data_IF_249607369107
#
_entry.id   IF_249607369107
#
_cell.length_a   1.000
_cell.length_b   1.000
_cell.length_c   1.000
_cell.angle_alpha   90.00
_cell.angle_beta   90.00
_cell.angle_gamma   90.00
#
_symmetry.space_group_name_H-M   'P 1'
#
loop_
_entity.id
_entity.type
_entity.pdbx_description
1 polymer ?
#
# COMPACT_ATOMS: atom_id res chain seq x y z
N UNK A 1 -7.41 -35.48 0.58
CA UNK A 1 -6.58 -35.02 1.58
C UNK A 1 -7.30 -33.96 2.01
N UNK A 2 -7.20 -33.49 3.01
CA UNK A 2 -7.74 -32.48 3.92
C UNK A 2 -6.77 -31.03 3.64
N UNK A 3 -8.05 -30.46 2.99
CA UNK A 3 -7.86 -29.09 2.46
C UNK A 3 -7.46 -28.37 3.82
N UNK A 4 -6.10 -27.82 4.32
CA UNK A 4 -5.64 -26.70 4.97
C UNK A 4 -6.11 -25.43 5.06
N UNK A 5 -6.97 -25.09 5.74
CA UNK A 5 -7.81 -23.57 5.84
C UNK A 5 -6.45 -22.87 5.72
N UNK A 6 -6.77 -22.02 4.57
CA UNK A 6 -5.85 -20.77 4.49
C UNK A 6 -5.79 -20.31 6.09
N UNK A 7 -4.92 -19.32 5.89
CA UNK A 7 -4.05 -18.11 6.96
C UNK A 7 -5.57 -17.65 7.82
N UNK A 8 -6.36 -17.11 7.33
CA UNK A 8 -7.44 -16.23 7.83
C UNK A 8 -8.88 -16.91 8.14
N UNK A 9 -8.58 -18.05 7.29
CA UNK A 9 -9.49 -19.05 7.68
C UNK A 9 -10.94 -18.72 8.46
N UNK A 10 -12.25 -18.46 8.63
CA UNK A 10 -13.04 -18.07 9.65
C UNK A 10 -13.11 -17.03 10.33
N UNK A 11 -11.89 -15.88 9.78
CA UNK A 11 -12.31 -14.52 9.98
C UNK A 11 -13.19 -13.33 8.85
N UNK A 12 -14.11 -12.76 9.76
CA UNK A 12 -15.41 -12.35 8.34
C UNK A 12 -15.12 -10.33 9.08
N UNK A 13 -14.78 -9.87 7.43
CA UNK A 13 -14.52 -8.41 7.67
C UNK A 13 -15.57 -7.73 7.52
N UNK A 14 -16.24 -6.74 7.74
CA UNK A 14 -17.22 -6.17 7.17
C UNK A 14 -16.01 -4.99 6.53
N UNK A 15 -16.30 -4.56 5.39
CA UNK A 15 -15.43 -4.01 4.52
C UNK A 15 -16.47 -2.50 4.14
N UNK A 16 -16.53 -1.45 4.87
CA UNK A 16 -16.69 0.08 4.69
C UNK A 16 -16.12 0.99 4.03
N UNK A 17 -14.61 0.44 3.36
CA UNK A 17 -13.91 1.69 3.36
C UNK A 17 -13.89 1.50 1.70
N UNK A 18 -13.18 2.76 0.86
CA UNK A 18 -13.00 2.95 -0.50
C UNK A 18 -11.51 3.30 -0.99
N UNK A 19 -11.85 3.34 -2.30
CA UNK A 19 -10.60 4.18 -2.93
C UNK A 19 -9.20 3.09 -2.81
N UNK A 20 -8.10 3.34 -1.54
CA UNK A 20 -6.87 2.95 -1.54
C UNK A 20 -6.74 2.29 -0.40
N UNK A 21 -6.73 3.24 0.76
CA UNK A 21 -6.17 2.42 2.04
C UNK A 21 -6.94 1.47 2.72
N UNK A 22 -8.44 1.78 3.22
CA UNK A 22 -8.85 0.54 3.43
C UNK A 22 -9.10 -0.68 2.74
N UNK A 23 -9.24 -0.62 1.16
CA UNK A 23 -9.11 -1.50 0.48
C UNK A 23 -8.42 -2.01 -0.32
N UNK A 24 -6.72 -1.85 0.45
CA UNK A 24 -5.22 -2.38 0.72
C UNK A 24 -5.44 -3.07 1.48
N UNK A 25 -5.78 -2.91 2.87
CA UNK A 25 -5.99 -3.32 4.29
C UNK A 25 -7.01 -4.98 4.08
N UNK A 26 -7.94 -4.32 3.87
CA UNK A 26 -8.66 -5.95 3.60
C UNK A 26 -8.73 -6.84 1.95
N UNK A 27 -8.39 -6.13 1.19
CA UNK A 27 -7.98 -7.12 0.34
C UNK A 27 -6.60 -8.30 0.52
N UNK A 28 -5.47 -7.36 1.49
CA UNK A 28 -4.55 -8.46 2.03
C UNK A 28 -4.90 -9.52 2.90
N UNK A 29 -6.15 -9.66 3.50
CA UNK A 29 -7.20 -10.27 3.94
C UNK A 29 -7.74 -11.68 3.68
N UNK A 30 -7.84 -10.70 2.41
CA UNK A 30 -9.00 -11.39 1.47
C UNK A 30 -8.18 -12.60 0.83
N UNK A 31 -7.16 -12.14 0.73
CA UNK A 31 -6.17 -13.13 -0.45
C UNK A 31 -5.25 -13.82 0.82
N UNK A 32 -5.36 -13.81 2.03
CA UNK A 32 -5.40 -14.90 3.08
C UNK A 32 -6.38 -15.62 3.56
N UNK A 33 -7.93 -15.45 3.02
CA UNK A 33 -8.09 -16.68 3.07
C UNK A 33 -9.65 -15.88 4.41
N UNK A 34 -9.53 -14.59 4.12
CA UNK A 34 -10.82 -14.22 5.44
C UNK A 34 -11.91 -13.73 3.99
N UNK A 35 -13.45 -13.91 5.04
CA UNK A 35 -14.40 -13.76 4.29
C UNK A 35 -14.55 -12.13 4.04
N UNK A 36 -14.37 -11.66 2.83
CA UNK A 36 -14.56 -10.14 3.13
C UNK A 36 -15.69 -9.47 2.44
N UNK A 37 -16.23 -8.72 3.37
CA UNK A 37 -17.69 -8.69 2.58
C UNK A 37 -17.24 -6.82 2.52
N UNK A 38 -17.21 -6.60 1.56
CA UNK A 38 -17.06 -4.96 0.82
C UNK A 38 -19.04 -4.52 0.85
N UNK A 39 -19.30 -3.30 1.73
CA UNK A 39 -20.68 -3.06 1.44
C UNK A 39 -20.11 -1.50 0.71
N UNK A 40 -20.97 -1.52 -0.49
CA UNK A 40 -20.88 -0.20 -1.44
C UNK A 40 -22.17 0.57 -1.21
N UNK A 41 -21.94 2.12 -1.38
CA UNK A 41 -22.94 2.91 -1.69
C UNK A 41 -23.31 3.33 -2.84
N UNK A 42 -24.75 2.30 -3.17
CA UNK A 42 -25.43 2.59 -4.40
C UNK A 42 -25.80 4.29 -4.55
N UNK A 43 -25.79 4.39 -5.96
CA UNK A 43 -25.84 3.28 -6.90
C UNK A 43 -24.65 3.17 -7.86
N UNK A 44 -23.32 3.82 -7.52
CA UNK A 44 -22.68 3.55 -8.32
C UNK A 44 -21.23 2.84 -7.63
N UNK A 45 -21.21 2.77 -6.30
CA UNK A 45 -20.04 1.86 -5.65
C UNK A 45 -18.83 2.81 -4.97
N UNK A 46 -18.17 1.94 -4.81
CA UNK A 46 -16.81 2.19 -4.94
C UNK A 46 -16.49 3.79 -5.89
N UNK A 47 -15.48 4.59 -5.97
CA UNK A 47 -15.10 5.43 -7.46
C UNK A 47 -14.47 4.69 -7.88
N UNK A 48 -13.36 3.78 -7.19
CA UNK A 48 -12.71 3.05 -8.19
C UNK A 48 -13.17 2.01 -8.92
N UNK A 49 -14.53 2.06 -9.18
CA UNK A 49 -15.28 1.60 -10.53
C UNK A 49 -15.20 2.55 -11.24
N UNK A 50 -14.56 3.57 -11.26
CA UNK A 50 -15.45 5.00 -12.18
C UNK A 50 -14.43 5.31 -13.03
N UNK A 51 -12.83 5.11 -12.29
CA UNK A 51 -11.53 6.35 -12.63
C UNK A 51 -10.71 5.54 -12.43
N UNK A 52 -9.62 5.69 -13.37
CA UNK A 52 -8.44 5.46 -13.48
C UNK A 52 -8.54 4.46 -15.12
N UNK A 53 -7.88 3.56 -15.37
CA UNK A 53 -8.38 2.74 -16.53
C UNK A 53 -9.41 1.92 -16.37
N UNK A 54 -10.03 2.20 -17.81
CA UNK A 54 -10.92 0.88 -17.87
C UNK A 54 -11.41 0.28 -19.10
N UNK A 55 -11.36 -1.05 -18.87
CA UNK A 55 -11.32 -2.12 -20.18
C UNK A 55 -12.99 -2.85 -20.15
N UNK A 56 -13.52 -2.70 -21.12
CA UNK A 56 -14.87 -3.37 -21.30
C UNK A 56 -15.60 -2.67 -20.13
N UNK A 57 -15.91 -0.91 -19.96
CA UNK A 57 -16.93 -0.63 -18.93
C UNK A 57 -16.29 -1.04 -17.30
N UNK A 58 -15.50 -1.81 -17.65
CA UNK A 58 -14.61 -2.64 -15.73
C UNK A 58 -13.40 -1.73 -15.66
N UNK A 59 -13.81 -0.92 -14.21
CA UNK A 59 -12.34 -0.57 -13.56
C UNK A 59 -11.35 -1.19 -13.06
N UNK A 60 -10.33 -1.33 -13.81
CA UNK A 60 -8.85 -1.67 -13.42
C UNK A 60 -8.45 -1.86 -12.22
N UNK A 61 -8.92 -0.59 -11.30
CA UNK A 61 -7.69 -0.10 -9.88
C UNK A 61 -9.00 -0.68 -9.25
N UNK A 62 -10.18 -1.02 -9.04
CA UNK A 62 -11.07 -1.51 -8.58
C UNK A 62 -11.01 -2.85 -8.36
N UNK A 63 -10.70 -3.66 -9.70
CA UNK A 63 -9.92 -5.39 -9.54
C UNK A 63 -8.86 -5.08 -8.89
N UNK A 64 -7.96 -4.40 -9.03
CA UNK A 64 -6.58 -4.77 -8.06
C UNK A 64 -6.90 -4.60 -6.86
N UNK A 65 -7.59 -3.59 -6.22
CA UNK A 65 -7.69 -3.57 -4.71
C UNK A 65 -9.09 -4.49 -4.39
N UNK A 66 -9.56 -5.18 -4.91
CA UNK A 66 -10.76 -5.83 -4.05
C UNK A 66 -10.87 -6.85 -4.81
N UNK A 67 -9.84 -7.66 -5.21
CA UNK A 67 -9.75 -9.21 -4.78
C UNK A 67 -9.94 -10.24 -4.33
N UNK A 68 -11.07 -11.35 -4.12
CA UNK A 68 -11.57 -12.09 -3.64
C UNK A 68 -12.26 -11.39 -2.27
N UNK A 69 -13.38 -10.67 -2.92
CA UNK A 69 -14.09 -9.73 -1.76
C UNK A 69 -15.38 -10.08 -2.19
N UNK A 70 -16.33 -10.09 -1.15
CA UNK A 70 -17.88 -10.42 -1.56
C UNK A 70 -18.29 -9.01 -1.51
N UNK A 71 -19.31 -8.45 -2.96
CA UNK A 71 -19.87 -7.04 -2.97
C UNK A 71 -21.22 -6.96 -2.77
N UNK A 72 -21.51 -6.45 -1.63
CA UNK A 72 -23.09 -6.07 -1.43
C UNK A 72 -23.20 -4.21 -1.34
N UNK A 73 -24.02 -4.24 -2.17
CA UNK A 73 -24.32 -2.74 -2.75
C UNK A 73 -25.81 -1.90 -2.38
N UNK A 74 -25.62 -1.04 -1.34
CA UNK A 74 -26.57 -0.71 -0.40
C UNK A 74 -26.88 0.82 -0.74
N UNK A 75 -28.25 1.49 -1.16
CA UNK A 75 -28.63 2.51 -0.89
C UNK A 75 -28.92 2.81 0.17
N UNK A 76 -27.67 3.91 1.01
CA UNK A 76 -27.91 4.63 2.53
C UNK A 76 -28.82 4.96 2.56
N UNK A 77 -29.48 6.51 1.46
CA UNK A 77 -30.58 6.98 1.58
C UNK A 77 -31.88 6.29 1.46
N UNK A 78 -32.32 5.40 1.18
CA UNK A 78 -33.60 4.24 1.13
C UNK A 78 -33.31 4.16 2.64
N UNK A 79 -35.17 4.21 3.17
CA UNK A 79 -35.08 3.84 4.71
C UNK A 79 -34.60 2.13 4.48
N UNK A 80 -33.74 1.70 5.37
CA UNK A 80 -33.74 0.18 6.06
C UNK A 80 -32.31 -0.22 5.38
N UNK A 81 -31.39 1.21 4.72
CA UNK A 81 -30.92 0.62 3.80
C UNK A 81 -29.27 0.18 5.01
N UNK A 82 -29.88 1.33 6.03
CA UNK A 82 -28.17 1.11 7.10
C UNK A 82 -28.52 0.60 8.01
N UNK A 83 -30.14 -0.24 8.32
CA UNK A 83 -30.18 -1.07 9.34
C UNK A 83 -29.97 -2.70 8.68
N UNK A 84 -29.66 -2.51 7.07
CA UNK A 84 -28.98 -3.88 6.47
C UNK A 84 -27.41 -4.55 7.05
N UNK A 85 -26.64 -2.64 6.88
CA UNK A 85 -25.38 -2.82 7.43
C UNK A 85 -25.11 -3.32 8.47
N UNK A 86 -26.46 -2.69 10.09
CA UNK A 86 -26.41 -2.82 11.38
C UNK A 86 -26.53 -4.62 11.42
N UNK A 87 -27.80 -5.22 10.80
CA UNK A 87 -27.53 -6.38 10.90
C UNK A 87 -26.40 -7.43 10.46
N UNK A 88 -25.63 -7.01 9.22
CA UNK A 88 -24.61 -7.91 9.43
C UNK A 88 -22.98 -7.32 10.24
N UNK A 89 -23.62 -6.59 11.14
CA UNK A 89 -22.32 -6.18 12.00
C UNK A 89 -22.10 -7.65 13.07
N UNK A 90 -23.30 -8.31 13.84
CA UNK A 90 -22.54 -9.09 14.40
C UNK A 90 -22.52 -10.94 14.22
N UNK A 91 -22.40 -10.73 12.39
CA UNK A 91 -21.39 -11.45 11.85
C UNK A 91 -20.04 -11.55 11.33
N UNK A 92 -19.66 -10.18 11.46
CA UNK A 92 -18.16 -9.85 11.48
C UNK A 92 -17.97 -9.55 12.51
N UNK A 93 -16.11 -10.01 12.36
CA UNK A 93 -15.28 -9.96 13.47
C UNK A 93 -14.49 -8.78 13.56
N UNK A 94 -14.48 -8.08 12.23
CA UNK A 94 -14.18 -6.60 11.92
C UNK A 94 -15.00 -5.65 11.05
N UNK A 95 -14.79 -4.49 11.82
CA UNK A 95 -15.44 -3.35 10.55
C UNK A 95 -14.23 -2.53 10.00
N UNK A 96 -14.20 -2.31 9.34
CA UNK A 96 -12.82 -1.56 8.24
C UNK A 96 -13.66 -0.81 7.56
N UNK A 97 -13.64 0.83 7.86
CA UNK A 97 -13.76 2.00 7.45
C UNK A 97 -12.60 3.07 7.03
N UNK A 98 -12.78 4.14 6.47
CA UNK A 98 -11.91 5.39 5.64
C UNK A 98 -12.67 6.28 5.22
N UNK A 99 -13.90 6.82 6.18
CA UNK A 99 -14.91 8.05 6.42
C UNK A 99 -14.02 8.73 6.58
N UNK A 100 -14.46 10.37 6.45
CA UNK A 100 -14.10 11.80 7.66
C UNK A 100 -14.54 11.52 9.13
N UNK A 101 -13.94 11.63 10.23
CA UNK A 101 -14.65 11.60 11.11
C UNK A 101 -15.64 11.95 11.28
N UNK A 102 -16.87 11.52 11.93
CA UNK A 102 -17.94 11.66 12.73
C UNK A 102 -19.36 11.27 11.40
N UNK A 103 -18.32 10.65 10.10
CA UNK A 103 -19.57 10.06 9.26
C UNK A 103 -20.11 8.52 9.86
N UNK A 104 -19.09 7.79 10.59
CA UNK A 104 -19.67 6.46 11.53
C UNK A 104 -20.67 6.94 12.72
N UNK A 105 -20.18 7.67 13.15
CA UNK A 105 -21.61 8.12 14.21
C UNK A 105 -23.06 8.57 13.63
N UNK A 106 -23.42 9.85 12.56
CA UNK A 106 -24.47 9.80 11.39
C UNK A 106 -24.43 9.11 10.97
N UNK A 107 -24.17 7.90 10.62
CA UNK A 107 -24.63 6.42 10.42
C UNK A 107 -25.29 5.48 10.85
N UNK A 108 -24.94 5.42 12.48
CA UNK A 108 -25.04 4.82 13.82
C UNK A 108 -24.26 3.76 14.13
N UNK A 109 -23.25 4.00 13.57
CA UNK A 109 -22.18 2.94 13.25
C UNK A 109 -20.51 2.97 14.00
N UNK A 110 -21.01 4.46 14.86
CA UNK A 110 -19.59 4.77 15.95
C UNK A 110 -19.25 3.14 16.97
N UNK A 111 -18.24 3.22 17.22
CA UNK A 111 -17.39 2.10 18.01
C UNK A 111 -18.58 1.72 19.10
N UNK A 112 -19.01 2.37 19.53
CA UNK A 112 -19.68 2.38 20.80
C UNK A 112 -21.70 1.36 20.48
N UNK A 113 -21.86 1.55 19.01
CA UNK A 113 -22.70 1.14 18.29
C UNK A 113 -22.44 -0.31 17.64
N UNK A 114 -21.52 -0.70 17.22
CA UNK A 114 -20.70 -1.55 16.99
C UNK A 114 -21.14 -2.54 18.04
N UNK A 115 -20.37 -1.72 19.09
CA UNK A 115 -20.12 -3.34 20.48
C UNK A 115 -21.27 -3.28 20.93
N UNK A 116 -22.39 -2.52 21.24
CA UNK A 116 -23.69 -2.96 21.60
C UNK A 116 -24.63 -4.29 20.79
N UNK A 117 -23.81 -4.43 19.54
CA UNK A 117 -24.33 -4.95 18.67
C UNK A 117 -23.28 -6.50 18.37
N UNK A 118 -22.09 -6.30 18.54
CA UNK A 118 -21.30 -7.75 18.77
C UNK A 118 -20.08 -6.71 20.02
N UNK A 119 -20.26 -7.32 21.18
CA UNK A 119 -19.39 -6.82 22.70
C UNK A 119 -17.79 -7.03 22.41
N UNK A 120 -17.15 -8.20 21.31
CA UNK A 120 -15.81 -8.43 21.24
C UNK A 120 -15.25 -7.37 19.41
N UNK A 121 -16.16 -7.16 18.75
CA UNK A 121 -16.05 -6.04 17.38
C UNK A 121 -14.62 -5.39 17.88
N UNK A 122 -14.07 -5.31 16.37
CA UNK A 122 -12.82 -4.76 16.49
C UNK A 122 -13.00 -3.64 14.99
N UNK A 123 -13.06 -2.29 15.58
CA UNK A 123 -13.72 -1.46 14.23
C UNK A 123 -11.94 -0.50 14.33
N UNK A 124 -11.52 -1.01 12.52
CA UNK A 124 -10.46 0.26 11.96
C UNK A 124 -10.86 1.16 11.69
N UNK A 125 -10.82 2.61 12.24
CA UNK A 125 -10.83 3.33 11.26
C UNK A 125 -9.64 3.81 10.85
N UNK A 126 -9.72 4.33 9.45
CA UNK A 126 -8.62 5.31 8.69
C UNK A 126 -8.97 5.78 8.14
N UNK A 127 -8.19 6.91 8.42
CA UNK A 127 -8.29 8.69 8.16
C UNK A 127 -6.96 9.18 7.76
N UNK A 128 -7.15 10.44 6.86
CA UNK A 128 -5.95 11.27 6.42
C UNK A 128 -5.20 11.78 7.80
N UNK A 129 -5.55 12.52 9.00
CA UNK A 129 -5.24 13.19 9.79
C UNK A 129 -5.76 12.79 11.14
N UNK A 130 -5.97 11.92 11.77
CA UNK A 130 -6.68 11.28 12.89
C UNK A 130 -8.17 11.06 13.14
N UNK A 131 -8.64 10.58 13.72
CA UNK A 131 -9.64 10.50 14.53
C UNK A 131 -9.87 11.43 15.12
N UNK A 132 -8.49 12.01 15.73
CA UNK A 132 -8.94 13.36 17.25
C UNK A 132 -7.45 14.27 16.47
N UNK A 133 -7.34 15.39 17.60
CA UNK A 133 -6.27 16.11 17.39
C UNK A 133 -7.03 17.56 16.54
N UNK A 134 -6.12 18.90 16.24
CA UNK A 134 -6.74 19.61 15.42
C UNK A 134 -7.17 19.41 14.49
N UNK A 135 -6.38 18.57 13.44
CA UNK A 135 -6.43 18.69 11.82
C UNK A 135 -7.41 17.65 11.89
N UNK A 136 -8.09 16.59 12.65
CA UNK A 136 -9.13 15.25 11.97
C UNK A 136 -9.75 16.16 11.50
N UNK A 137 -11.05 17.09 11.24
CA UNK A 137 -12.08 17.65 10.79
C UNK A 137 -11.46 17.80 9.58
N UNK A 138 -10.11 18.22 8.59
CA UNK A 138 -9.83 19.07 7.89
C UNK A 138 -9.85 17.82 6.63
N UNK A 139 -10.20 18.02 5.59
CA UNK A 139 -10.51 17.03 4.77
C UNK A 139 -8.86 16.50 3.94
N UNK A 140 -8.29 15.44 3.97
CA UNK A 140 -7.42 14.66 3.55
C UNK A 140 -7.50 14.13 2.71
N UNK A 141 -6.62 14.06 1.89
CA UNK A 141 -6.26 12.10 0.64
C UNK A 141 -4.46 12.32 1.29
N UNK A 142 -4.04 10.76 0.53
CA UNK A 142 -2.40 10.16 0.49
C UNK A 142 -1.51 11.98 0.52
N UNK A 143 -1.18 12.82 -0.47
CA UNK A 143 -0.49 14.00 -0.76
C UNK A 143 -0.32 15.09 0.06
N UNK A 144 -2.16 15.05 0.84
CA UNK A 144 -1.85 16.21 1.93
C UNK A 144 -1.44 15.47 3.00
N UNK A 145 -1.52 14.51 3.32
CA UNK A 145 -1.44 13.45 4.71
C UNK A 145 0.36 13.44 5.12
N UNK A 146 1.14 13.78 3.19
CA UNK A 146 2.32 13.35 2.44
C UNK A 146 3.34 14.83 3.31
N UNK A 147 2.49 15.84 3.32
CA UNK A 147 2.91 16.95 2.91
C UNK A 147 2.63 17.84 4.55
N UNK A 148 1.95 17.50 5.08
CA UNK A 148 1.75 17.37 6.76
C UNK A 148 2.61 16.49 7.62
N UNK A 149 3.18 15.25 7.41
CA UNK A 149 4.32 14.91 7.66
C UNK A 149 5.63 15.35 7.34
N UNK A 150 6.03 16.05 6.41
CA UNK A 150 7.16 16.41 6.19
C UNK A 150 7.73 15.58 4.98
N UNK A 151 7.19 14.55 4.98
CA UNK A 151 7.93 13.55 3.71
C UNK A 151 7.95 13.99 2.45
N UNK A 152 6.88 15.54 2.08
CA UNK A 152 6.78 16.28 0.69
C UNK A 152 8.40 16.71 0.73
N UNK A 153 8.36 17.97 1.89
CA UNK A 153 9.64 18.08 1.96
C UNK A 153 10.89 17.26 1.55
N UNK A 154 10.94 16.38 1.72
CA UNK A 154 12.09 15.50 1.76
C UNK A 154 12.71 14.93 -0.13
N UNK A 155 11.56 15.01 -0.76
CA UNK A 155 11.34 14.55 -1.96
C UNK A 155 11.86 15.72 -3.05
N UNK A 156 12.66 15.22 -4.02
CA UNK A 156 13.25 16.64 -5.28
C UNK A 156 14.08 16.67 -4.98
N UNK A 157 14.96 17.89 -6.26
CA UNK A 157 16.00 17.81 -5.76
C UNK A 157 16.41 19.53 -5.31
N UNK A 158 17.74 19.57 -4.16
CA UNK A 158 18.02 20.58 -2.97
C UNK A 158 17.36 21.79 -3.21
N UNK A 159 17.88 22.67 -4.70
CA UNK A 159 17.18 24.01 -4.75
C UNK A 159 16.24 24.31 -5.55
N UNK A 160 15.45 23.08 -6.00
CA UNK A 160 13.99 23.41 -6.63
C UNK A 160 13.06 22.86 -5.40
N UNK A 161 12.10 23.67 -5.91
CA UNK A 161 10.25 22.71 -4.75
C UNK A 161 10.93 21.33 -4.83
N UNK A 162 9.91 20.77 -4.05
CA UNK A 162 9.77 19.75 -3.62
C UNK A 162 8.87 18.54 -4.92
N UNK A 163 8.59 17.82 -5.04
CA UNK A 163 7.84 17.05 -5.89
C UNK A 163 7.03 16.13 -5.25
N UNK A 164 6.18 15.53 -6.07
CA UNK A 164 5.15 14.26 -5.35
C UNK A 164 5.59 12.98 -6.63
N UNK A 165 5.58 11.58 -5.88
CA UNK A 165 5.55 10.71 -6.82
C UNK A 165 4.24 9.87 -7.38
N UNK A 166 4.16 9.78 -8.60
CA UNK A 166 2.87 9.26 -8.69
C UNK A 166 2.78 7.98 -8.24
N UNK A 167 2.80 7.53 -6.79
CA UNK A 167 2.48 6.36 -6.16
C UNK A 167 1.32 6.66 -4.96
N UNK A 168 0.86 5.47 -4.46
CA UNK A 168 -0.52 5.57 -3.62
C UNK A 168 0.77 5.29 -1.89
N UNK A 169 1.63 6.20 -1.97
CA UNK A 169 2.60 5.34 -0.90
C UNK A 169 2.14 5.59 0.41
N UNK A 170 1.43 6.57 0.85
CA UNK A 170 0.70 6.93 2.20
C UNK A 170 -0.38 5.72 2.49
N UNK A 171 -1.44 5.66 1.34
CA UNK A 171 -2.36 4.74 1.19
C UNK A 171 -2.31 3.47 1.39
N UNK A 172 -1.19 2.74 0.79
CA UNK A 172 -0.75 1.37 0.88
C UNK A 172 0.00 1.34 2.31
N UNK A 173 0.53 2.23 2.85
CA UNK A 173 1.67 1.92 4.18
C UNK A 173 0.85 2.24 5.49
N UNK A 174 -0.72 2.78 5.02
CA UNK A 174 -0.98 3.03 5.78
C UNK A 174 -2.19 1.59 5.95
N UNK A 175 -2.66 1.24 5.11
CA UNK A 175 -3.46 -0.17 5.08
C UNK A 175 -2.31 -1.48 5.42
N UNK A 176 -1.26 -1.44 5.14
CA UNK A 176 -0.32 -2.61 5.91
C UNK A 176 -0.24 -1.90 7.24
N UNK A 177 0.08 -0.91 7.65
CA UNK A 177 -0.21 -0.69 9.57
C UNK A 177 -1.74 -1.17 9.88
N UNK A 178 -2.62 -0.64 9.13
CA UNK A 178 -4.24 -1.17 9.47
C UNK A 178 -4.03 -2.96 9.33
N UNK A 179 -3.18 -3.52 8.50
CA UNK A 179 -3.73 -4.94 8.34
C UNK A 179 -2.74 -5.86 9.30
N UNK A 180 -1.80 -4.86 9.64
CA UNK A 180 -1.05 -5.22 11.33
C UNK A 180 -1.66 -4.97 12.26
N UNK A 181 -2.40 -3.67 12.44
CA UNK A 181 -3.29 -3.42 13.64
C UNK A 181 -4.52 -4.24 14.06
N UNK A 182 -4.83 -4.81 13.05
CA UNK A 182 -6.18 -5.91 12.74
C UNK A 182 -6.11 -7.14 13.33
N UNK A 183 -4.74 -7.95 12.96
CA UNK A 183 -3.84 -9.00 12.78
C UNK A 183 -3.45 -8.96 14.35
N UNK A 184 -3.01 -7.94 15.16
CA UNK A 184 -2.07 -8.13 16.84
C UNK A 184 -4.16 -8.06 17.44
N UNK A 185 -4.89 -7.05 17.27
CA UNK A 185 -6.00 -6.83 18.06
C UNK A 185 -6.77 -8.38 17.70
N UNK A 186 -6.92 -9.34 16.94
CA UNK A 186 -7.78 -10.44 16.33
C UNK A 186 -6.46 -11.49 17.91
N UNK A 187 -5.36 -11.23 17.57
CA UNK A 187 -5.05 -12.27 18.59
C UNK A 187 -4.95 -11.85 19.97
N UNK A 188 -5.26 -10.31 20.28
CA UNK A 188 -5.61 -9.46 21.94
C UNK A 188 -6.87 -10.22 22.35
N UNK A 189 -7.31 -10.19 21.19
CA UNK A 189 -9.63 -10.84 21.40
C UNK A 189 -9.61 -12.25 21.54
N UNK A 190 -8.69 -13.41 21.22
CA UNK A 190 -8.36 -14.83 21.21
C UNK A 190 -8.14 -14.70 22.75
N UNK A 191 -7.14 -14.49 22.68
CA UNK A 191 -6.96 -14.30 23.88
C UNK A 191 -7.45 -13.63 25.56
N UNK A 192 -8.39 -12.64 25.52
CA UNK A 192 -9.11 -11.83 26.36
C UNK A 192 -10.64 -11.72 26.04
N UNK A 193 -11.28 -11.95 24.75
CA UNK A 193 -12.11 -11.57 24.58
C UNK A 193 -12.79 -10.44 24.26
N UNK A 194 -11.74 -9.56 24.29
CA UNK A 194 -11.95 -8.07 24.32
C UNK A 194 -11.82 -7.50 22.39
N UNK A 195 -12.63 -6.74 22.08
CA UNK A 195 -12.58 -5.75 20.75
C UNK A 195 -12.07 -4.58 21.57
N UNK A 196 -11.77 -3.88 20.36
CA UNK A 196 -11.37 -2.57 20.66
C UNK A 196 -11.48 -1.38 19.43
N UNK A 197 -11.32 -0.07 19.32
CA UNK A 197 -11.31 0.54 18.28
C UNK A 197 -9.43 0.78 17.65
N UNK A 198 -8.99 0.81 16.83
CA UNK A 198 -8.38 1.13 15.99
C UNK A 198 -7.90 2.37 15.58
N UNK A 199 -7.64 3.26 15.76
CA UNK A 199 -7.47 4.49 14.65
C UNK A 199 -5.93 4.44 13.89
N UNK A 200 -6.07 4.90 12.89
CA UNK A 200 -4.94 4.79 11.92
C UNK A 200 -4.92 6.01 10.81
N UNK A 201 -3.84 6.79 11.25
CA UNK A 201 -3.87 7.72 10.12
C UNK A 201 -2.42 7.79 9.35
N UNK A 202 -2.95 8.43 7.88
CA UNK A 202 -2.15 8.46 6.78
C UNK A 202 -1.10 9.22 7.20
N UNK A 203 -1.02 10.37 7.94
CA UNK A 203 -0.28 11.19 8.68
C UNK A 203 0.90 10.93 9.50
N UNK A 204 0.28 9.76 10.30
CA UNK A 204 0.93 9.01 11.31
C UNK A 204 1.89 8.00 10.45
N UNK A 205 1.40 7.04 9.83
CA UNK A 205 2.10 6.33 8.99
C UNK A 205 3.36 6.75 8.13
N UNK A 206 3.03 7.67 7.33
CA UNK A 206 4.24 8.72 6.57
C UNK A 206 5.35 9.55 7.75
N UNK A 207 4.87 9.89 8.82
CA UNK A 207 5.60 10.38 10.37
C UNK A 207 6.60 9.25 10.84
N UNK A 208 5.55 8.26 10.69
CA UNK A 208 6.73 6.91 11.08
C UNK A 208 7.89 6.20 10.12
N UNK A 209 7.90 7.15 8.82
CA UNK A 209 8.91 6.58 8.11
C UNK A 209 9.89 7.37 7.91
N UNK A 210 9.83 8.34 9.09
CA UNK A 210 11.22 9.28 9.22
C UNK A 210 12.47 8.28 9.93
N UNK A 211 12.83 7.19 9.31
CA UNK A 211 13.77 7.39 10.17
C UNK A 211 14.86 7.48 10.84
N UNK A 212 15.36 8.65 10.49
CA UNK A 212 16.38 9.20 10.68
C UNK A 212 16.01 10.62 10.90
N UNK A 213 15.66 11.69 10.49
CA UNK A 213 15.35 12.99 10.17
C UNK A 213 14.85 14.02 11.43
N UNK A 214 13.84 12.96 12.09
CA UNK A 214 12.99 13.68 13.72
C UNK A 214 14.27 13.75 14.21
N UNK A 215 14.58 12.76 14.62
CA UNK A 215 15.81 12.38 15.98
C UNK A 215 16.86 13.36 15.48
N UNK A 216 17.38 13.17 14.22
CA UNK A 216 18.30 14.03 14.05
C UNK A 216 18.34 15.71 13.96
N UNK A 217 17.23 16.40 13.90
CA UNK A 217 16.80 17.60 14.19
C UNK A 217 16.78 17.73 15.76
N UNK A 218 16.16 17.11 16.39
CA UNK A 218 15.68 17.19 17.84
C UNK A 218 16.74 17.14 18.80
N UNK A 219 18.03 16.00 18.44
CA UNK A 219 18.70 15.73 19.05
C UNK A 219 20.19 16.50 18.92
N UNK A 220 19.93 16.89 17.64
CA UNK A 220 21.15 18.09 17.31
C UNK A 220 20.33 19.94 17.66
N UNK A 221 19.55 19.95 18.30
CA UNK A 221 19.08 20.95 19.29
C UNK A 221 18.18 21.76 17.72
N UNK A 222 18.08 21.26 16.38
CA UNK A 222 17.84 21.81 15.42
C UNK A 222 19.19 22.59 14.63
N UNK A 223 20.44 21.94 15.08
CA UNK A 223 21.79 22.19 14.01
C UNK A 223 21.62 21.43 12.84
N UNK A 224 21.19 20.29 12.51
CA UNK A 224 21.28 19.60 11.38
C UNK A 224 19.49 20.10 11.18
N UNK A 225 19.56 20.07 9.81
CA UNK A 225 18.02 20.61 9.18
C UNK A 225 17.94 19.35 8.18
N UNK A 226 17.38 18.22 8.33
CA UNK A 226 17.14 17.28 7.24
C UNK A 226 16.16 18.36 6.05
N UNK A 227 16.47 17.68 4.79
CA UNK A 227 15.89 18.35 3.88
C UNK A 227 16.42 17.41 2.82
N UNK A 228 15.41 17.31 1.29
CA UNK A 228 15.78 16.88 0.23
C UNK A 228 17.47 17.00 0.06
N UNK A 229 17.86 15.67 -1.28
CA UNK A 229 19.12 15.82 -1.54
C UNK A 229 19.32 15.69 -2.88
N UNK A 230 17.84 15.27 -3.55
CA UNK A 230 18.37 15.03 -4.82
C UNK A 230 18.59 13.99 -5.22
N UNK A 231 19.52 13.65 -6.44
CA UNK A 231 19.83 12.10 -6.94
C UNK A 231 21.05 11.67 -6.04
N UNK A 232 21.62 12.42 -5.04
CA UNK A 232 22.44 12.00 -3.96
C UNK A 232 22.97 11.94 -2.87
N UNK A 233 23.00 11.03 -1.95
CA UNK A 233 22.46 11.50 -0.34
C UNK A 233 23.94 12.40 0.14
N UNK A 234 23.62 13.02 1.15
CA UNK A 234 23.95 13.84 1.81
C UNK A 234 25.45 13.47 2.62
N UNK A 235 25.30 12.01 3.27
CA UNK A 235 25.99 11.37 4.35
C UNK A 235 26.26 10.58 3.91
N UNK A 236 26.79 9.88 2.33
CA UNK A 236 27.35 8.45 1.75
C UNK A 236 27.97 8.94 0.42
N UNK A 237 28.96 8.77 0.49
CA UNK A 237 29.79 8.86 -1.36
C UNK A 237 30.81 7.78 -1.53
N UNK A 238 30.36 7.01 -2.62
CA UNK A 238 29.22 7.14 -3.44
C UNK A 238 27.79 6.45 -3.05
N UNK A 239 27.10 7.31 -3.19
CA UNK A 239 25.27 7.19 -2.49
C UNK A 239 24.86 7.46 -3.09
N UNK A 240 23.42 7.32 -4.35
CA UNK A 240 22.56 7.58 -4.99
C UNK A 240 21.76 7.31 -6.39
N UNK A 241 21.80 7.82 -7.30
CA UNK A 241 21.66 7.28 -8.87
C UNK A 241 22.38 8.11 -9.53
N UNK A 242 23.08 7.71 -10.34
CA UNK A 242 24.17 8.09 -11.40
C UNK A 242 23.66 7.62 -12.74
N UNK A 243 24.04 8.79 -13.84
CA UNK A 243 23.93 8.25 -15.12
C UNK A 243 24.66 7.05 -15.92
N UNK A 244 24.21 6.20 -16.49
CA UNK A 244 24.93 5.56 -17.28
C UNK A 244 24.51 5.71 -18.90
N UNK A 245 25.43 4.75 -19.35
CA UNK A 245 24.69 4.89 -21.12
C UNK A 245 23.59 4.28 -21.38
N UNK A 246 22.80 4.94 -21.37
CA UNK A 246 20.92 4.72 -22.06
C UNK A 246 19.60 4.25 -21.02
N UNK A 247 20.14 4.82 -19.28
CA UNK A 247 19.72 5.14 -18.41
C UNK A 247 20.13 5.31 -17.25
N UNK A 248 20.04 4.68 -15.69
CA UNK A 248 20.35 5.57 -14.74
C UNK A 248 20.79 4.13 -13.74
N UNK A 249 21.53 3.81 -12.70
CA UNK A 249 22.09 3.13 -11.92
C UNK A 249 22.29 4.12 -10.70
N UNK A 250 21.15 3.06 -9.58
CA UNK A 250 21.49 3.55 -7.70
C UNK A 250 22.95 2.96 -7.45
N UNK A 251 23.60 3.07 -6.75
CA UNK A 251 24.88 3.01 -6.63
C UNK A 251 24.82 2.97 -4.93
N UNK A 252 25.00 2.07 -4.20
CA UNK A 252 25.03 2.22 -2.35
C UNK A 252 26.60 1.35 -1.87
N UNK A 253 27.43 2.74 -2.43
CA UNK A 253 28.99 2.11 -2.19
C UNK A 253 29.31 2.91 -0.31
N UNK A 254 28.88 1.46 0.80
CA UNK A 254 28.98 2.15 2.14
C UNK A 254 30.40 1.83 2.18
N UNK A 255 31.57 2.28 3.13
CA UNK A 255 32.11 2.66 3.62
C UNK A 255 33.21 0.81 2.52
N UNK A 256 33.26 -0.25 3.56
CA UNK A 256 33.39 -1.71 2.85
C UNK A 256 33.48 -1.91 1.19
N UNK A 257 32.78 -1.16 0.67
CA UNK A 257 32.36 -1.47 -0.76
C UNK A 257 33.17 -0.12 -1.50
N UNK A 258 33.66 1.05 -0.53
CA UNK A 258 34.59 1.52 -1.84
C UNK A 258 36.06 1.25 -2.33
N UNK A 259 36.44 -0.02 -1.89
CA UNK A 259 37.57 -0.71 -2.22
C UNK A 259 36.81 -1.87 -3.47
N UNK A 260 36.03 -2.05 -3.43
CA UNK A 260 35.65 -3.21 -4.16
C UNK A 260 35.25 -1.94 -5.69
N UNK A 261 34.74 -1.17 -5.61
CA UNK A 261 33.94 -0.45 -6.58
C UNK A 261 35.25 -0.13 -7.28
N UNK A 262 36.14 1.02 -6.48
CA UNK A 262 37.56 0.90 -7.26
C UNK A 262 38.23 -0.06 -7.88
N UNK A 263 38.10 -1.60 -7.74
CA UNK A 263 38.40 -2.68 -8.16
C UNK A 263 37.25 -3.00 -9.19
N UNK A 264 36.63 -2.39 -9.40
CA UNK A 264 35.31 -2.86 -10.56
C UNK A 264 36.15 -1.82 -12.05
N UNK A 265 36.62 -0.31 -11.62
CA UNK A 265 36.52 0.55 -12.59
C UNK A 265 38.01 0.49 -12.59
N UNK A 266 38.56 -0.26 -12.44
CA UNK A 266 40.29 -0.78 -12.39
C UNK A 266 41.40 0.64 -11.94
N UNK A 267 41.03 1.04 -10.73
CA UNK A 267 41.27 1.76 -9.87
C UNK A 267 41.78 1.84 -8.85
N UNK A 268 42.34 0.61 -8.16
CA UNK A 268 42.42 -0.24 -6.60
C UNK A 268 43.59 1.05 -5.98
N UNK A 269 44.33 2.39 -6.55
CA UNK A 269 45.07 3.13 -6.20
C UNK A 269 44.06 4.56 -5.26
N UNK A 270 42.62 4.50 -5.52
CA UNK A 270 41.52 5.42 -5.04
C UNK A 270 41.53 4.74 -3.79
N UNK A 271 41.50 3.28 -3.70
CA UNK A 271 40.83 2.82 -2.13
C UNK A 271 41.49 3.45 -0.84
N UNK A 272 43.17 3.85 -1.15
CA UNK A 272 43.83 4.53 0.00
C UNK A 272 44.24 5.83 -0.15
N UNK A 273 44.05 6.76 -1.96
CA UNK A 273 44.12 7.74 -2.15
C UNK A 273 43.91 8.79 -1.16
N UNK A 274 45.14 9.51 -0.33
CA UNK A 274 44.35 10.88 0.22
C UNK A 274 43.26 12.05 -0.61
N UNK A 275 41.76 12.07 0.05
CA UNK A 275 41.10 12.93 -0.24
C UNK A 275 40.12 11.42 -1.13
N UNK A 276 40.02 10.11 -1.03
CA UNK A 276 39.71 9.59 -1.64
C UNK A 276 39.07 8.08 -0.64
N UNK A 277 39.77 8.19 0.14
CA UNK A 277 40.07 7.06 1.36
C UNK A 277 38.66 7.07 2.02
N UNK A 278 38.13 7.62 3.10
CA UNK A 278 37.18 7.77 3.52
C UNK A 278 35.98 8.66 2.89
N UNK A 279 34.69 7.90 3.93
CA UNK A 279 33.31 8.62 3.24
C UNK A 279 33.73 10.27 3.38
N UNK A 280 34.19 10.86 4.46
CA UNK A 280 34.11 12.27 4.91
C UNK A 280 34.70 13.02 3.81
N UNK A 281 35.95 12.14 3.34
CA UNK A 281 37.07 12.97 2.30
C UNK A 281 36.03 13.11 0.93
N UNK A 282 35.59 11.74 0.40
CA UNK A 282 35.00 11.48 -0.63
C UNK A 282 33.42 12.58 -0.52
N UNK A 283 33.19 12.95 0.62
CA UNK A 283 31.78 14.08 0.92
C UNK A 283 32.59 15.09 0.87
N UNK A 284 33.21 15.69 1.06
CA UNK A 284 34.23 17.07 0.56
C UNK A 284 34.52 17.08 -0.55
N UNK A 285 34.26 16.28 -1.77
CA UNK A 285 34.88 15.93 -3.32
C UNK A 285 33.75 15.46 -3.92
N UNK A 286 32.48 15.67 -3.32
CA UNK A 286 31.62 14.67 -3.98
C UNK A 286 30.93 14.61 -5.61
N UNK A 287 31.11 16.00 -5.54
CA UNK A 287 30.65 16.51 -7.48
C UNK A 287 31.83 15.77 -8.16
N UNK A 288 33.00 16.08 -8.29
CA UNK A 288 34.37 15.49 -8.94
C UNK A 288 34.58 13.24 -8.39
N UNK A 289 33.70 12.74 -7.52
CA UNK A 289 33.85 11.57 -7.53
C UNK A 289 33.00 11.22 -8.21
N UNK A 290 31.47 11.71 -8.26
CA UNK A 290 30.07 11.52 -8.71
C UNK A 290 30.75 11.78 -10.57
N UNK A 291 31.11 13.20 -10.78
CA UNK A 291 31.60 12.70 -12.43
C UNK A 291 32.89 12.18 -12.53
N UNK A 292 33.37 11.45 -11.89
CA UNK A 292 34.30 10.04 -12.35
C UNK A 292 33.84 8.85 -12.30
N UNK A 293 33.01 8.42 -11.32
CA UNK A 293 31.96 7.64 -11.42
C UNK A 293 30.80 7.05 -12.73
N UNK A 294 30.22 8.33 -12.81
CA UNK A 294 29.60 8.36 -14.34
C UNK A 294 29.90 8.61 -15.24
N UNK A 295 31.38 9.28 -15.40
CA UNK A 295 32.37 9.05 -16.61
C UNK A 295 32.45 7.25 -17.13
N UNK A 296 32.90 6.84 -16.09
CA UNK A 296 33.19 5.27 -15.83
C UNK A 296 31.57 4.23 -16.46
N UNK A 297 30.90 4.24 -15.73
CA UNK A 297 29.66 4.28 -16.34
C UNK A 297 28.90 4.15 -17.78
N UNK A 298 29.33 5.81 -17.94
CA UNK A 298 29.25 5.83 -19.66
C UNK A 298 30.38 5.79 -20.91
N UNK A 299 31.21 4.99 -19.90
CA UNK A 299 31.86 3.76 -20.88
C UNK A 299 31.85 2.74 -21.54
N UNK A 300 30.82 2.01 -20.79
CA UNK A 300 30.34 0.74 -21.08
C UNK A 300 28.95 1.33 -22.13
N UNK A 301 28.62 -0.22 -23.28
CA UNK A 301 27.92 0.33 -24.18
C UNK A 301 26.44 0.28 -23.59
N UNK A 302 26.11 -0.20 -22.47
CA UNK A 302 24.79 -0.25 -22.25
C UNK A 302 24.59 -0.14 -20.67
N UNK A 303 23.50 -0.19 -19.77
CA UNK A 303 22.86 -0.28 -18.14
C UNK A 303 23.50 -1.68 -17.56
N UNK A 304 23.35 -2.71 -18.56
CA UNK A 304 23.47 -4.48 -17.89
C UNK A 304 24.52 -4.62 -17.89
N UNK A 305 25.29 -4.11 -19.15
CA UNK A 305 26.95 -4.01 -18.92
C UNK A 305 27.34 -3.82 -17.48
N UNK A 306 27.43 -2.25 -17.35
CA UNK A 306 27.56 -1.16 -16.23
C UNK A 306 27.22 -2.09 -14.91
N UNK A 307 26.05 -2.42 -14.71
CA UNK A 307 25.36 -3.26 -13.29
C UNK A 307 26.68 -4.76 -13.27
N UNK A 308 26.58 -5.66 -14.72
CA UNK A 308 27.53 -6.46 -14.57
C UNK A 308 28.79 -6.52 -13.92
N UNK A 309 29.81 -5.18 -14.31
CA UNK A 309 30.89 -4.84 -14.08
C UNK A 309 30.99 -4.65 -12.30
N UNK A 310 29.97 -4.27 -11.90
CA UNK A 310 29.57 -4.03 -10.45
C UNK A 310 29.63 -5.22 -9.56
N UNK A 311 28.68 -5.86 -10.50
CA UNK A 311 28.03 -7.31 -9.58
C UNK A 311 29.51 -8.20 -9.74
N UNK A 312 30.25 -8.12 -10.56
CA UNK A 312 31.30 -9.36 -10.45
C UNK A 312 32.30 -8.60 -9.89
N UNK A 313 32.19 -7.76 -8.44
CA UNK A 313 32.85 -6.86 -7.09
C UNK A 313 32.37 -6.86 -6.34
N UNK A 314 30.80 -7.81 -5.87
CA UNK A 314 30.41 -7.01 -4.93
C UNK A 314 29.87 -6.27 -4.52
N UNK A 315 29.87 -5.19 -5.47
CA UNK A 315 29.15 -3.68 -5.24
C UNK A 315 27.75 -3.76 -5.39
N UNK A 316 27.38 -2.79 -4.52
CA UNK A 316 25.79 -2.74 -4.35
C UNK A 316 25.22 -1.98 -5.23
N UNK A 317 24.54 -2.42 -6.11
CA UNK A 317 24.02 -1.48 -7.75
C UNK A 317 22.49 -2.22 -8.16
N UNK A 318 21.72 -1.13 -8.62
CA UNK A 318 20.30 -1.45 -9.40
C UNK A 318 20.30 -0.44 -10.16
N UNK A 319 19.93 -1.25 -11.64
CA UNK A 319 19.42 -0.20 -12.88
C UNK A 319 18.70 0.45 -12.49
N UNK A 320 17.81 1.33 -12.28
CA UNK A 320 16.44 2.15 -12.11
C UNK A 320 15.45 1.52 -13.46
N UNK A 321 15.05 0.52 -13.62
CA UNK A 321 13.69 0.06 -14.25
C UNK A 321 12.80 0.71 -14.21
N UNK A 322 12.14 0.94 -15.42
CA UNK A 322 10.84 1.32 -15.90
C UNK A 322 9.29 0.61 -15.14
N UNK A 323 8.29 0.91 -15.18
CA UNK A 323 7.29 -0.29 -14.93
C UNK A 323 7.28 -1.16 -16.05
N UNK A 324 7.46 -0.62 -17.76
CA UNK A 324 7.47 -1.83 -18.61
C UNK A 324 8.22 -2.57 -18.35
N UNK A 325 9.68 -2.38 -18.11
CA UNK A 325 10.55 -3.09 -17.93
C UNK A 325 10.37 -4.54 -16.62
N UNK A 326 9.87 -4.19 -15.35
CA UNK A 326 9.25 -4.98 -14.24
C UNK A 326 8.51 -5.68 -14.65
N UNK A 327 7.58 -5.20 -15.56
CA UNK A 327 6.29 -6.05 -15.95
C UNK A 327 6.88 -7.27 -17.07
N UNK A 328 8.50 -6.97 -17.42
CA UNK A 328 8.88 -8.56 -18.34
C UNK A 328 10.02 -8.82 -17.76
N UNK A 329 10.58 -8.32 -16.29
CA UNK A 329 11.63 -9.10 -15.73
C UNK A 329 11.14 -10.25 -15.65
N UNK A 330 12.08 -10.99 -15.61
CA UNK A 330 12.48 -12.78 -15.34
C UNK A 330 11.87 -12.82 -14.05
N UNK A 331 12.93 -12.38 -12.90
CA UNK A 331 12.79 -12.05 -11.42
C UNK A 331 11.23 -12.13 -10.61
N UNK A 332 11.00 -10.64 -10.92
CA UNK A 332 9.41 -10.41 -11.06
C UNK A 332 8.77 -11.28 -11.21
N UNK A 333 8.56 -11.79 -12.37
CA UNK A 333 7.80 -13.19 -12.75
C UNK A 333 7.57 -14.21 -12.23
N UNK A 334 9.13 -14.96 -11.92
CA UNK A 334 9.35 -16.06 -11.21
C UNK A 334 8.84 -15.93 -9.51
N UNK A 335 9.41 -14.88 -8.92
CA UNK A 335 8.78 -14.21 -7.63
C UNK A 335 7.78 -14.62 -7.29
N UNK A 336 6.57 -14.14 -8.76
CA UNK A 336 5.10 -13.71 -8.42
C UNK A 336 4.84 -12.65 -8.10
N UNK A 337 5.91 -11.51 -8.07
CA UNK A 337 5.83 -9.87 -7.96
C UNK A 337 4.99 -9.40 -8.57
N UNK A 338 4.80 -9.62 -9.54
CA UNK A 338 3.91 -9.75 -10.96
C UNK A 338 3.27 -10.80 -10.82
N UNK A 339 2.12 -10.69 -11.33
CA UNK A 339 0.72 -11.19 -11.47
C UNK A 339 -0.13 -11.13 -12.23
N UNK A 340 -0.40 -12.54 -13.35
CA UNK A 340 -1.24 -12.27 -14.15
C UNK A 340 -2.64 -12.27 -13.71
N UNK A 341 -3.49 -11.83 -13.47
CA UNK A 341 -5.04 -11.84 -13.42
C UNK A 341 -5.77 -12.53 -14.59
N UNK A 342 -6.89 -13.16 -14.51
CA UNK A 342 -8.16 -13.34 -15.78
C UNK A 342 -8.84 -12.77 -15.10
N UNK A 343 -9.47 -11.44 -15.18
CA UNK A 343 -11.11 -10.33 -15.10
C UNK A 343 -12.28 -10.87 -15.92
N UNK A 344 -13.49 -11.56 -15.38
CA UNK A 344 -14.73 -12.08 -16.46
C UNK A 344 -14.72 -11.40 -17.61
N UNK A 345 -14.69 -9.78 -17.05
CA UNK A 345 -15.26 -8.62 -17.95
C UNK A 345 -14.23 -8.06 -18.76
N UNK A 346 -12.83 -7.63 -18.09
CA UNK A 346 -11.59 -6.73 -18.54
C UNK A 346 -11.05 -8.10 -19.15
N UNK A 347 -10.99 -8.84 -19.05
CA UNK A 347 -9.79 -10.02 -19.57
C UNK A 347 -8.82 -10.18 -18.45
N UNK A 348 -7.62 -10.61 -19.35
CA UNK A 348 -6.14 -10.80 -19.15
C UNK A 348 -5.83 -9.41 -18.67
N UNK A 349 -5.07 -9.33 -17.35
CA UNK A 349 -4.11 -7.90 -17.36
C UNK A 349 -3.72 -8.59 -15.88
N UNK A 350 -2.30 -7.63 -15.92
CA UNK A 350 -1.31 -7.92 -15.09
C UNK A 350 -1.13 -6.74 -13.49
N UNK A 351 -0.96 -7.29 -12.37
CA UNK A 351 -0.90 -6.56 -11.41
C UNK A 351 -0.13 -6.60 -9.99
N UNK A 352 0.54 -6.11 -9.28
CA UNK A 352 1.31 -6.62 -8.09
C UNK A 352 0.84 -7.45 -7.42
N UNK A 353 1.64 -8.32 -7.01
CA UNK A 353 1.62 -9.74 -6.71
C UNK A 353 1.62 -9.28 -4.85
N UNK A 354 0.51 -10.40 -4.21
CA UNK A 354 0.73 -10.53 -2.69
C UNK A 354 2.49 -10.28 -2.38
N UNK A 355 2.57 -9.45 -1.25
CA UNK A 355 4.14 -9.13 -1.36
C UNK A 355 3.97 -10.42 0.31
N UNK A 356 3.34 -11.03 0.75
CA UNK A 356 3.84 -11.74 2.15
C UNK A 356 3.62 -13.04 1.01
N UNK A 357 4.71 -14.20 1.53
CA UNK A 357 4.68 -15.39 0.89
C UNK A 357 4.51 -16.36 2.24
N UNK A 358 3.67 -17.47 2.24
CA UNK A 358 3.82 -18.66 3.11
C UNK A 358 4.53 -19.50 2.62
N UNK A 359 5.52 -20.28 3.53
CA UNK A 359 5.69 -21.75 3.28
C UNK A 359 4.89 -23.00 3.33
N UNK A 360 3.63 -22.65 3.72
CA UNK A 360 2.44 -23.44 3.66
C UNK A 360 1.27 -22.91 2.90
N UNK A 361 1.01 -21.88 1.83
CA UNK A 361 -0.47 -21.94 1.30
C UNK A 361 0.56 -20.68 0.30
N UNK A 362 0.35 -21.34 -0.81
CA UNK A 362 0.91 -20.67 -2.59
C UNK A 362 0.01 -19.51 -3.01
N UNK A 363 0.42 -18.43 -3.26
CA UNK A 363 0.33 -17.11 -3.28
C UNK A 363 -0.31 -17.35 -4.91
N UNK A 364 -0.84 -18.35 -5.75
CA UNK A 364 -1.33 -18.55 -6.70
C UNK A 364 -2.76 -18.96 -6.90
N UNK A 365 -3.91 -17.86 -6.29
CA UNK A 365 -5.31 -18.23 -6.46
C UNK A 365 -5.66 -17.32 -7.68
N UNK A 366 -6.49 -18.19 -8.22
CA UNK A 366 -7.51 -17.43 -9.70
C UNK A 366 -8.38 -16.52 -9.12
N UNK A 367 -8.11 -15.28 -8.15
CA UNK A 367 -8.61 -14.38 -7.16
C UNK A 367 -9.70 -13.49 -8.25
N UNK A 368 -10.94 -13.29 -8.32
CA UNK A 368 -11.63 -12.67 -8.99
C UNK A 368 -12.56 -11.41 -7.67
N UNK A 369 -12.22 -9.94 -8.81
CA UNK A 369 -12.74 -8.97 -7.94
C UNK A 369 -14.51 -8.87 -8.43
N UNK A 370 -15.09 -9.04 -7.56
CA UNK A 370 -16.86 -8.76 -7.51
C UNK A 370 -17.41 -7.97 -8.23
N UNK A 371 -18.54 -7.82 -9.20
CA UNK A 371 -19.38 -7.08 -9.78
C UNK A 371 -19.80 -6.28 -8.76
N UNK A 372 -20.49 -5.04 -9.10
CA UNK A 372 -21.59 -4.49 -8.17
C UNK A 372 -22.60 -5.41 -7.36
N UNK A 373 -22.97 -5.42 -6.07
CA UNK A 373 -23.63 -5.66 -5.53
C UNK A 373 -24.26 -7.44 -6.11
N UNK A 374 -22.90 -7.72 -6.38
CA UNK A 374 -22.82 -9.33 -6.98
C UNK A 374 -23.59 -10.36 -6.05
N UNK A 375 -22.49 -10.08 -4.47
CA UNK A 375 -23.28 -11.15 -3.51
C UNK A 375 -24.60 -10.92 -2.98
N UNK A 376 -25.30 -9.32 -3.26
CA UNK A 376 -26.24 -9.15 -2.88
C UNK A 376 -27.32 -10.14 -1.79
N UNK A 377 -28.21 -11.46 -2.51
CA UNK A 377 -28.20 -12.51 -2.52
C UNK A 377 -27.71 -13.46 -1.32
N UNK A 378 -26.81 -14.03 -1.99
CA UNK A 378 -25.62 -14.86 -1.25
C UNK A 378 -25.75 -14.19 0.43
N UNK A 379 -25.21 -13.04 0.35
CA UNK A 379 -24.81 -12.49 1.85
C UNK A 379 -25.84 -12.22 3.13
N UNK A 380 -27.20 -11.64 1.99
CA UNK A 380 -27.86 -11.53 3.00
C UNK A 380 -29.14 -13.02 2.84
N UNK A 381 -29.27 -13.78 2.71
CA UNK A 381 -29.47 -15.21 2.98
C UNK A 381 -28.96 -15.83 3.88
N UNK A 382 -27.47 -16.13 3.36
CA UNK A 382 -26.90 -16.70 4.49
C UNK A 382 -26.12 -16.33 5.89
N UNK A 383 -26.24 -14.85 6.06
CA UNK A 383 -25.90 -14.16 7.21
C UNK A 383 -27.07 -13.83 7.92
N UNK A 384 -28.11 -13.12 6.69
CA UNK A 384 -29.17 -12.41 7.90
C UNK A 384 -30.77 -13.49 7.85
N UNK A 385 -30.37 -14.72 7.14
CA UNK A 385 -31.44 -15.77 7.29
C UNK A 385 -32.55 -15.22 6.47
N UNK A 386 -32.83 -13.71 5.44
CA UNK A 386 -33.59 -13.42 4.77
C UNK A 386 -33.76 -14.26 3.20
N UNK A 387 -35.34 -14.20 3.03
CA UNK A 387 -35.34 -15.02 1.49
C UNK A 387 -35.38 -14.90 0.06
N UNK A 388 -35.08 -15.29 -0.79
CA UNK A 388 -34.64 -14.82 -1.79
C UNK A 388 -35.82 -13.41 -2.29
N UNK A 389 -36.78 -13.93 -1.70
CA UNK A 389 -38.10 -13.45 -1.81
C UNK A 389 -38.01 -11.34 -0.86
N UNK A 390 -37.24 -11.68 0.40
CA UNK A 390 -37.10 -10.28 0.59
C UNK A 390 -36.07 -9.76 -0.29
N UNK A 391 -35.10 -10.43 -0.56
CA UNK A 391 -33.81 -9.69 -1.38
C UNK A 391 -34.30 -9.01 -2.60
N UNK A 392 -35.60 -10.02 -3.26
CA UNK A 392 -36.21 -9.10 -4.45
C UNK A 392 -37.08 -7.73 -4.33
N UNK A 393 -38.13 -8.01 -2.81
CA UNK A 393 -38.33 -6.60 -2.54
C UNK A 393 -37.38 -5.50 -2.61
N UNK A 394 -36.19 -5.52 -1.39
CA UNK A 394 -35.76 -4.78 -1.29
C UNK A 394 -34.66 -4.31 -2.61
N UNK A 395 -34.64 -4.76 -3.52
CA UNK A 395 -34.38 -4.93 -5.26
C UNK A 395 -34.68 -3.77 -5.36
N UNK A 396 -36.48 -4.15 -5.53
CA UNK A 396 -37.44 -3.46 -6.19
C UNK A 396 -37.79 -1.92 -5.68
N UNK A 397 -37.87 -1.78 -4.04
CA UNK A 397 -37.31 -0.66 -3.26
C UNK A 397 -36.53 -0.05 -3.74
N UNK A 398 -35.24 -0.02 -4.14
CA UNK A 398 -33.71 0.29 -4.34
C UNK A 398 -33.60 0.60 -3.09
N UNK A 399 -33.04 -0.41 -2.24
CA UNK A 399 -32.81 -0.66 -1.07
C UNK A 399 -31.22 -0.96 -1.54
N UNK A 400 -31.37 -2.35 -2.50
CA UNK A 400 -30.40 -2.84 -2.91
C UNK A 400 -29.98 -2.92 -4.57
N UNK A 401 -28.92 -2.89 -5.19
CA UNK A 401 -28.50 -2.23 -6.27
C UNK A 401 -27.89 -3.44 -7.06
N UNK A 402 -27.86 -4.43 -7.85
CA UNK A 402 -26.87 -5.51 -9.17
C UNK A 402 -26.67 -4.45 -9.85
N UNK A 403 -25.54 -4.22 -10.54
CA UNK A 403 -25.30 -3.94 -11.30
C UNK A 403 -24.71 -5.34 -12.98
N UNK A 404 -25.34 -6.22 -12.89
CA UNK A 404 -24.82 -7.27 -14.33
C UNK A 404 -24.21 -6.75 -15.56
N UNK A 405 -23.35 -6.77 -15.92
CA UNK A 405 -22.52 -6.14 -16.83
C UNK A 405 -23.13 -7.04 -18.11
#
# INVERSE_FOLDING_TARGET
MKTIPHLLNGIRILDLSRALAGPTCTRMFAEMGADVIKVEAAPDGDRTRLVSRMRNERGLYFVQQNLNKRSVAIDFRQPGGLDLVRELVPHCDVVVENYKPGVMQGMGLAYEDLKRRREDIILCSISALGQSGPLSTKPGYDYIAQAYAGVTSMIGDRDESPYIPLLGLGDVLTGVHAAFAIAAALIHRGRTGQGQMLDIALLDCYYHAHEVNVHQYTASLGEIKPTRVGRHLSYLCPGGVFKARGGDIVIMGFLHHWPDLCAAMGREDLATAPGWASDAERMEHQAEVIAFIERWLQSFPDVDSAVAAMDAHDVPNAPVLSIEQTVKHPHFIERGTIRTINDPVAGEFQIPGHPIRSSLFANNHDFVAPLLGEHNEDVLTTLLGKSAEDVRRLEAAGVLISKPY
#
